data_IF_326545592590
#
_entry.id   IF_326545592590
#
_cell.length_a   1.000
_cell.length_b   1.000
_cell.length_c   1.000
_cell.angle_alpha   90.00
_cell.angle_beta   90.00
_cell.angle_gamma   90.00
#
_symmetry.space_group_name_H-M   'P 1'
#
loop_
_entity.id
_entity.type
_entity.pdbx_description
1 polymer ?
#
# COMPACT_ATOMS: atom_id res chain seq x y z
N UNK A 1 -6.98 -0.51 15.22
CA UNK A 1 -8.46 -0.93 15.23
C UNK A 1 -8.57 0.88 14.60
N UNK A 2 -7.92 1.95 14.93
CA UNK A 2 -8.46 3.52 14.26
C UNK A 2 -8.65 3.55 13.18
N UNK A 3 -7.99 3.12 12.13
CA UNK A 3 -7.40 2.96 10.93
C UNK A 3 -8.16 2.08 9.99
N UNK A 4 -8.52 1.09 10.57
CA UNK A 4 -9.91 0.17 10.22
C UNK A 4 -11.09 0.54 10.06
N UNK A 5 -11.74 1.33 11.33
CA UNK A 5 -12.64 1.86 11.17
C UNK A 5 -12.81 2.88 10.53
N UNK A 6 -11.73 3.77 10.19
CA UNK A 6 -11.84 5.04 9.65
C UNK A 6 -12.08 4.46 8.17
N UNK A 7 -10.94 3.79 7.58
CA UNK A 7 -11.79 2.76 6.17
C UNK A 7 -12.77 2.48 6.06
N UNK A 8 -13.34 1.77 6.91
CA UNK A 8 -14.70 1.38 6.66
C UNK A 8 -15.72 2.43 6.50
N UNK A 9 -15.51 3.46 7.33
CA UNK A 9 -15.97 4.97 7.25
C UNK A 9 -15.89 5.43 5.55
N UNK A 10 -14.10 6.13 5.12
CA UNK A 10 -14.28 5.97 4.12
C UNK A 10 -14.87 5.52 2.95
N UNK A 11 -14.75 4.20 2.68
CA UNK A 11 -15.44 3.96 1.78
C UNK A 11 -17.50 3.84 1.35
N UNK A 12 -17.44 3.86 3.00
CA UNK A 12 -19.54 4.47 2.64
C UNK A 12 -19.55 6.20 2.22
N UNK A 13 -18.37 6.70 2.61
CA UNK A 13 -18.71 8.12 2.51
C UNK A 13 -18.65 8.40 0.78
N UNK A 14 -19.35 9.64 -0.01
CA UNK A 14 -19.15 10.09 -1.62
C UNK A 14 -17.64 9.92 -1.53
N UNK A 15 -17.29 10.49 -2.58
CA UNK A 15 -15.76 10.14 -3.10
C UNK A 15 -15.35 12.06 -2.98
N UNK A 16 -15.91 12.69 -2.60
CA UNK A 16 -15.93 14.10 -2.73
C UNK A 16 -15.25 14.64 -1.05
N UNK A 17 -15.80 13.02 0.12
CA UNK A 17 -15.51 13.39 1.51
C UNK A 17 -14.52 12.36 1.45
N UNK A 18 -14.10 11.98 1.27
CA UNK A 18 -13.23 10.40 1.08
C UNK A 18 -11.67 11.24 1.56
N UNK A 19 -11.45 12.22 1.27
CA UNK A 19 -9.67 12.42 1.05
C UNK A 19 -9.53 13.02 2.90
N UNK A 20 -10.07 13.95 3.16
CA UNK A 20 -10.00 14.39 4.88
C UNK A 20 -9.80 12.81 5.90
N UNK A 21 -10.81 12.05 5.99
CA UNK A 21 -10.99 10.95 6.28
C UNK A 21 -9.50 10.11 6.03
N UNK A 22 -9.33 9.80 4.64
CA UNK A 22 -7.75 8.90 3.98
C UNK A 22 -7.01 9.30 5.14
N UNK A 23 -6.79 11.25 4.80
CA UNK A 23 -5.58 11.37 5.47
C UNK A 23 -5.90 11.36 6.91
N UNK A 24 -6.91 11.15 8.05
CA UNK A 24 -6.56 10.68 9.29
C UNK A 24 -6.31 9.07 9.08
N UNK A 25 -6.59 8.14 8.68
CA UNK A 25 -5.97 6.61 8.25
C UNK A 25 -4.68 6.41 8.33
N UNK A 26 -4.18 7.57 7.23
CA UNK A 26 -2.55 7.67 6.85
C UNK A 26 -1.96 8.04 8.47
N UNK A 27 -2.63 9.32 9.49
CA UNK A 27 -2.17 9.48 10.28
C UNK A 27 -1.45 8.41 11.11
N UNK A 28 -3.10 7.68 11.21
CA UNK A 28 -3.33 6.86 12.83
C UNK A 28 -2.48 6.01 12.25
N UNK A 29 -2.34 5.45 10.71
CA UNK A 29 -1.66 4.38 10.39
C UNK A 29 0.40 4.79 11.09
N UNK A 30 0.65 5.85 10.22
CA UNK A 30 2.08 6.34 10.75
C UNK A 30 2.33 6.15 12.57
N UNK A 31 1.43 6.48 13.51
CA UNK A 31 1.28 6.52 14.73
C UNK A 31 1.69 5.34 15.00
N UNK A 32 0.86 4.06 15.02
CA UNK A 32 0.20 2.74 15.25
C UNK A 32 0.25 1.79 14.95
N UNK A 33 0.33 1.89 13.76
CA UNK A 33 0.18 0.82 12.21
C UNK A 33 0.65 -0.62 12.87
N UNK A 34 0.05 -1.79 12.61
CA UNK A 34 -0.11 -2.76 12.63
C UNK A 34 -0.74 -3.67 11.20
N UNK A 35 -0.25 -4.78 10.86
CA UNK A 35 -0.89 -5.63 9.43
C UNK A 35 -1.95 -5.71 9.38
N UNK A 36 -2.87 -5.48 10.45
CA UNK A 36 -4.12 -5.81 9.68
C UNK A 36 -4.54 -4.43 9.32
N UNK A 37 -3.93 -3.23 10.15
CA UNK A 37 -4.11 -1.73 9.72
C UNK A 37 -3.97 -1.22 8.54
N UNK A 38 -2.86 -1.88 7.94
CA UNK A 38 -2.12 -2.11 6.79
C UNK A 38 -2.71 -1.93 5.49
N UNK A 39 -3.19 -3.30 5.78
CA UNK A 39 -4.14 -3.96 4.93
C UNK A 39 -5.42 -2.56 4.82
N UNK A 40 -5.65 -2.61 5.99
CA UNK A 40 -7.15 -1.76 5.84
C UNK A 40 -6.49 0.08 4.97
N UNK A 41 -5.73 0.52 5.29
CA UNK A 41 -5.20 1.42 4.52
C UNK A 41 -4.68 1.47 3.14
N UNK A 42 -4.13 0.16 2.92
CA UNK A 42 -4.10 -0.02 1.56
C UNK A 42 -4.96 0.01 -0.14
N UNK A 43 -6.40 -0.45 0.91
CA UNK A 43 -7.80 -0.59 0.54
C UNK A 43 -8.49 1.10 0.03
N UNK A 44 -7.41 1.60 1.06
CA UNK A 44 -8.08 3.88 0.63
C UNK A 44 -6.42 4.69 -0.54
N UNK A 45 -5.81 3.49 -0.88
CA UNK A 45 -4.76 4.08 -1.93
C UNK A 45 -5.62 4.83 -3.30
N UNK A 46 -6.83 4.11 -3.41
CA UNK A 46 -7.17 5.34 -4.80
C UNK A 46 -7.82 6.36 -4.08
N UNK A 47 -7.77 6.95 -2.80
CA UNK A 47 -8.30 7.74 -2.34
C UNK A 47 -7.11 8.64 -1.83
N UNK A 48 -6.16 8.20 -1.87
CA UNK A 48 -4.77 9.06 -1.12
C UNK A 48 -4.22 9.95 -1.78
N UNK A 49 -3.29 10.59 -1.22
CA UNK A 49 -2.52 11.46 -2.14
C UNK A 49 -1.21 11.18 -2.82
N UNK A 50 -1.16 11.38 -3.65
CA UNK A 50 0.09 10.69 -4.57
C UNK A 50 1.69 11.06 -3.41
N UNK A 51 1.36 12.02 -2.61
CA UNK A 51 2.97 11.55 -1.22
C UNK A 51 2.41 10.13 -0.58
N UNK A 52 1.34 10.05 -0.22
CA UNK A 52 1.12 8.92 1.24
C UNK A 52 0.80 7.79 0.66
N UNK A 53 0.73 7.35 -0.66
CA UNK A 53 0.86 6.51 -1.49
C UNK A 53 1.80 6.13 -1.77
N UNK A 54 3.03 7.19 -1.70
CA UNK A 54 4.45 6.61 -2.47
C UNK A 54 4.96 6.26 -1.21
N UNK A 55 4.91 6.92 0.06
CA UNK A 55 5.12 6.29 1.24
C UNK A 55 4.78 5.35 1.25
N UNK A 56 3.28 4.97 1.66
CA UNK A 56 3.31 3.87 1.84
C UNK A 56 3.90 2.62 0.97
N UNK A 57 3.91 2.75 -0.29
CA UNK A 57 4.63 1.63 -1.33
C UNK A 57 5.94 1.67 -0.95
N UNK A 58 6.84 2.59 -0.35
CA UNK A 58 8.39 2.54 -0.19
C UNK A 58 8.45 1.88 0.87
N UNK A 59 7.72 2.12 2.21
CA UNK A 59 7.48 1.09 3.39
C UNK A 59 7.19 -0.14 3.29
N UNK A 60 6.08 -0.64 2.21
CA UNK A 60 5.78 -1.72 2.07
C UNK A 60 6.90 -2.45 1.16
N UNK A 61 7.80 -2.39 0.57
CA UNK A 61 9.05 -3.00 -0.25
C UNK A 61 10.51 -2.75 0.42
N UNK A 62 10.17 -1.45 1.88
CA UNK A 62 11.62 -1.81 2.70
C UNK A 62 11.12 -3.02 3.26
N UNK A 63 10.22 -3.41 4.10
CA UNK A 63 9.26 -4.42 4.49
C UNK A 63 10.34 -4.38 6.16
N UNK A 64 10.23 -5.29 7.09
CA UNK A 64 10.72 -5.73 8.12
C UNK A 64 11.60 -5.96 8.07
N UNK A 65 12.77 -5.09 8.70
CA UNK A 65 14.33 -5.56 8.50
C UNK A 65 15.28 -7.19 9.00
N UNK A 66 15.66 -7.51 7.97
CA UNK A 66 16.44 -8.47 7.64
C UNK A 66 15.31 -9.78 6.82
N UNK A 67 14.30 -9.25 6.64
CA UNK A 67 13.71 -9.81 5.42
C UNK A 67 14.34 -9.82 3.95
N UNK A 68 14.11 -10.91 3.60
CA UNK A 68 14.23 -11.54 1.93
C UNK A 68 13.63 -10.52 1.00
N UNK A 69 14.01 -9.96 -0.39
CA UNK A 69 13.00 -9.91 -1.16
C UNK A 69 11.59 -10.67 -1.10
N UNK A 70 12.01 -12.10 -1.41
CA UNK A 70 11.12 -12.65 -1.66
C UNK A 70 9.65 -13.36 -0.43
N UNK A 71 10.66 -13.17 0.63
CA UNK A 71 9.67 -12.97 2.44
C UNK A 71 8.76 -11.74 2.01
N UNK A 72 9.21 -10.80 1.52
CA UNK A 72 8.43 -9.73 1.36
C UNK A 72 7.29 -9.26 -0.16
N UNK A 73 7.50 -10.16 -0.99
CA UNK A 73 6.67 -10.37 -2.18
C UNK A 73 5.73 -11.09 -1.89
N UNK A 74 5.97 -12.02 -1.15
CA UNK A 74 5.01 -13.23 -0.93
C UNK A 74 4.34 -13.54 0.79
N UNK A 75 5.28 -12.38 1.47
CA UNK A 75 4.54 -12.31 2.87
C UNK A 75 3.93 -10.79 2.97
N UNK A 76 4.74 -9.98 3.68
CA UNK A 76 3.84 -9.27 4.44
C UNK A 76 3.43 -8.01 3.14
N UNK A 77 2.38 -7.75 2.91
CA UNK A 77 1.89 -6.82 1.54
C UNK A 77 2.36 -7.02 0.65
N UNK A 78 2.19 -8.55 0.03
CA UNK A 78 2.90 -8.73 -0.65
C UNK A 78 2.45 -8.80 -2.31
N UNK A 79 2.80 -8.65 -3.88
CA UNK A 79 2.72 -8.50 -4.56
C UNK A 79 1.04 -7.84 -5.14
N UNK A 80 0.26 -8.44 -4.41
CA UNK A 80 -1.03 -8.21 -4.59
C UNK A 80 -1.57 -6.86 -4.15
N UNK A 81 -0.79 -6.61 -2.71
CA UNK A 81 -1.28 -5.23 -1.77
C UNK A 81 -0.43 -4.25 -2.29
N UNK A 82 0.36 -4.55 -3.03
CA UNK A 82 0.98 -3.17 -4.09
C UNK A 82 0.63 -2.59 -5.33
N UNK A 83 -0.75 -3.54 -5.60
CA UNK A 83 -1.51 -3.18 -7.25
C UNK A 83 -2.54 -1.72 -7.04
N UNK A 84 -2.81 -1.52 -5.56
CA UNK A 84 -3.50 -0.47 -5.46
C UNK A 84 -3.02 1.03 -5.39
N UNK A 85 -1.13 0.71 -5.30
CA UNK A 85 -0.46 2.08 -4.79
C UNK A 85 0.01 1.96 -5.96
N UNK A 86 0.33 1.17 -6.85
CA UNK A 86 1.12 1.33 -8.19
C UNK A 86 0.22 1.57 -9.06
N UNK A 87 -1.07 1.19 -9.05
CA UNK A 87 -1.87 2.28 -10.08
C UNK A 87 -2.71 3.18 -10.19
N UNK A 88 -2.15 4.04 -8.18
CA UNK A 88 -2.76 5.25 -7.47
C UNK A 88 -1.41 6.22 -8.33
N UNK A 89 0.08 5.59 -8.29
CA UNK A 89 0.91 6.71 -8.29
C UNK A 89 1.49 6.77 -9.63
N UNK A 90 0.91 5.62 -10.67
CA UNK A 90 1.48 5.76 -12.17
C UNK A 90 0.65 4.73 -13.04
N UNK A 91 -0.70 4.91 -12.62
CA UNK A 91 -1.54 3.77 -13.45
C UNK A 91 -1.06 2.43 -13.38
N UNK A 92 -1.84 1.46 -15.13
CA UNK A 92 -1.81 0.41 -15.04
C UNK A 92 -0.25 0.45 -15.47
N UNK A 93 0.32 1.00 -16.51
CA UNK A 93 1.10 1.18 -16.84
C UNK A 93 2.75 1.12 -15.58
N UNK A 94 2.83 1.72 -14.87
CA UNK A 94 3.35 1.73 -13.31
C UNK A 94 3.43 0.01 -12.95
N UNK A 95 2.31 -0.15 -12.14
CA UNK A 95 1.94 -1.94 -12.37
C UNK A 95 2.47 -2.78 -13.07
N UNK A 96 1.99 -2.87 -14.21
CA UNK A 96 2.71 -3.58 -15.10
C UNK A 96 4.83 -3.37 -15.16
N UNK A 97 5.25 -2.27 -15.31
CA UNK A 97 6.64 -2.00 -14.76
C UNK A 97 6.96 -2.87 -13.89
N UNK A 98 6.31 -2.76 -12.76
CA UNK A 98 7.01 -3.36 -11.77
C UNK A 98 6.68 -4.54 -11.04
N UNK A 99 5.66 -4.94 -11.79
CA UNK A 99 5.71 -6.67 -12.11
C UNK A 99 6.75 -7.32 -12.97
N UNK A 100 7.10 -6.71 -13.83
CA UNK A 100 8.49 -6.79 -14.92
C UNK A 100 9.30 -7.04 -14.20
N UNK A 101 9.84 -5.47 -13.40
CA UNK A 101 11.57 -5.66 -13.00
C UNK A 101 11.05 -6.54 -11.87
N UNK A 102 10.14 -6.82 -10.80
CA UNK A 102 9.82 -8.10 -10.07
C UNK A 102 10.24 -9.34 -10.50
N UNK A 103 9.38 -9.88 -11.90
CA UNK A 103 9.99 -11.03 -12.17
C UNK A 103 11.34 -11.06 -13.17
N UNK A 104 11.94 -10.11 -13.55
CA UNK A 104 13.51 -10.00 -14.22
C UNK A 104 14.05 -9.73 -13.07
N UNK A 105 14.52 -9.50 -11.92
CA UNK A 105 14.73 -9.49 -10.29
C UNK A 105 14.58 -11.26 -9.69
N UNK A 106 13.87 -11.99 -9.93
CA UNK A 106 12.73 -13.72 -9.33
C UNK A 106 13.99 -14.38 -10.77
N UNK A 107 14.26 -13.99 -12.01
CA UNK A 107 15.18 -14.66 -13.21
C UNK A 107 16.98 -14.53 -12.88
N UNK A 108 16.86 -13.85 -12.23
CA UNK A 108 18.34 -13.55 -11.39
C UNK A 108 18.93 -14.53 -10.44
N UNK A 109 17.89 -14.94 -9.76
CA UNK A 109 17.86 -15.38 -8.20
C UNK A 109 18.25 -17.04 -8.91
N UNK A 110 19.45 -17.58 -7.87
CA UNK A 110 19.86 -18.88 -8.37
C UNK A 110 18.69 -19.98 -7.64
#
# INVERSE_FOLDING_TARGET
MRVTALAAVANQLPSTERPPIVAHAVDAYWAFGDRDTQRALIGLAPFMTLRDATELLVELLAGPAGSTLSERLTGWGGIIDLIPLSRRIGGDEALVTAIRAICDVADWLP
#
